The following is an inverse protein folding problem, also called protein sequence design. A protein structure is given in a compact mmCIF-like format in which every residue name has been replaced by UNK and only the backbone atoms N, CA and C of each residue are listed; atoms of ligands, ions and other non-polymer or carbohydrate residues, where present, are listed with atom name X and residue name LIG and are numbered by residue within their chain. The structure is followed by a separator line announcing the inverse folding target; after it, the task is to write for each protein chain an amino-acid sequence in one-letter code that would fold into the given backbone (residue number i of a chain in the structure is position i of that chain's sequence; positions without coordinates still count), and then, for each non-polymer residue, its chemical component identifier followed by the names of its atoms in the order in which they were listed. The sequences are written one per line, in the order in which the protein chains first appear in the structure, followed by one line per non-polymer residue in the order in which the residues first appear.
data_IF_567002245341
#
_entry.id   IF_567002245341
#
_cell.length_a   1.000
_cell.length_b   1.000
_cell.length_c   1.000
_cell.angle_alpha   90.00
_cell.angle_beta   90.00
_cell.angle_gamma   90.00
#
_symmetry.space_group_name_H-M   'P 1'
#
loop_
_entity.id
_entity.type
_entity.pdbx_description
1 polymer ?
#
# COMPACT_ATOMS: atom_id res chain seq x y z
N UNK A 1 0.20 -20.61 -30.46
CA UNK A 1 -0.06 -19.24 -31.49
C UNK A 1 -0.12 -20.09 -32.52
N UNK A 2 -1.40 -19.67 -33.76
CA UNK A 2 -1.77 -20.31 -34.96
C UNK A 2 -0.37 -20.61 -35.80
N UNK A 3 0.72 -22.01 -36.16
CA UNK A 3 1.48 -21.77 -37.25
C UNK A 3 3.11 -21.81 -36.07
N UNK A 4 3.10 -21.68 -35.25
CA UNK A 4 4.60 -21.30 -34.38
C UNK A 4 5.15 -22.52 -34.09
N UNK A 5 6.21 -22.69 -33.33
CA UNK A 5 6.94 -24.17 -32.56
C UNK A 5 6.64 -23.72 -31.07
N UNK A 6 5.58 -23.05 -30.58
CA UNK A 6 5.55 -22.32 -28.99
C UNK A 6 3.96 -22.43 -28.83
N UNK A 7 3.65 -23.21 -27.43
CA UNK A 7 2.71 -23.29 -27.18
C UNK A 7 2.81 -22.43 -25.87
N UNK A 8 1.82 -22.09 -26.03
CA UNK A 8 1.22 -20.82 -24.19
C UNK A 8 1.11 -21.95 -23.21
N UNK A 9 1.78 -21.91 -21.83
CA UNK A 9 0.94 -22.57 -20.79
C UNK A 9 -0.30 -21.43 -20.80
N UNK A 10 -1.44 -22.78 -20.15
CA UNK A 10 -2.77 -22.20 -20.34
C UNK A 10 -3.04 -21.61 -19.01
N UNK A 11 -2.17 -21.59 -18.13
CA UNK A 11 -2.82 -21.39 -16.73
C UNK A 11 -1.45 -20.75 -16.37
N UNK A 12 -2.14 -18.77 -15.42
CA UNK A 12 -1.00 -18.21 -15.09
C UNK A 12 -1.56 -17.74 -13.63
N UNK A 13 -0.37 -17.30 -13.04
CA UNK A 13 -0.47 -16.52 -11.98
C UNK A 13 -0.95 -14.97 -12.34
N UNK A 14 -1.41 -14.40 -11.54
CA UNK A 14 -2.10 -12.26 -11.63
C UNK A 14 -1.74 -12.07 -10.42
N UNK A 15 -0.49 -11.15 -10.31
CA UNK A 15 -0.55 -10.49 -9.10
C UNK A 15 -1.47 -9.45 -9.10
N UNK A 16 -2.35 -9.03 -8.33
CA UNK A 16 -3.01 -7.89 -7.92
C UNK A 16 -1.76 -6.66 -7.20
N UNK A 17 -2.44 -5.00 -7.03
CA UNK A 17 -2.59 -4.55 -5.96
C UNK A 17 -3.06 -4.66 -4.72
N UNK A 18 -2.69 -4.27 -3.79
CA UNK A 18 -3.48 -4.87 -1.97
C UNK A 18 -4.38 -3.99 -1.63
N UNK A 19 -4.93 -2.60 -2.66
CA UNK A 19 -5.80 -2.01 -2.79
C UNK A 19 -6.63 -1.67 -4.00
N UNK A 20 -8.00 -0.91 -4.32
CA UNK A 20 -8.04 -0.82 -5.36
C UNK A 20 -7.72 0.93 -5.50
N UNK A 21 -7.11 0.69 -7.17
CA UNK A 21 -6.41 1.87 -7.33
C UNK A 21 -7.32 3.59 -7.48
N UNK A 22 -8.64 3.32 -7.26
CA UNK A 22 -9.35 4.05 -7.26
C UNK A 22 -8.85 4.99 -5.90
N UNK A 23 -7.95 4.68 -4.81
CA UNK A 23 -8.15 4.83 -3.25
C UNK A 23 -6.95 5.93 -3.81
N UNK A 24 -5.53 5.95 -4.73
CA UNK A 24 -4.70 6.91 -4.90
C UNK A 24 -5.58 8.41 -5.64
N UNK A 25 -7.01 7.89 -6.73
CA UNK A 25 -7.24 9.29 -7.10
C UNK A 25 -8.27 9.89 -6.29
N UNK A 26 -8.55 9.25 -5.28
CA UNK A 26 -9.56 10.29 -3.81
C UNK A 26 -8.06 11.20 -3.30
N UNK A 27 -6.76 11.27 -3.51
CA UNK A 27 -5.43 12.15 -3.31
C UNK A 27 -5.57 13.38 -4.31
N UNK A 28 -5.92 13.02 -5.13
CA UNK A 28 -6.31 14.02 -6.05
C UNK A 28 -7.16 15.06 -6.86
N UNK A 29 -7.56 15.76 -5.77
CA UNK A 29 -7.75 17.36 -5.85
C UNK A 29 -8.23 18.44 -7.11
N UNK A 30 -8.87 17.54 -8.28
CA UNK A 30 -9.18 17.67 -9.84
C UNK A 30 -9.27 19.66 -9.82
N UNK A 31 -10.15 20.30 -8.69
CA UNK A 31 -10.82 21.32 -8.65
C UNK A 31 -9.22 22.20 -8.40
N UNK A 32 -8.45 22.12 -7.70
CA UNK A 32 -7.93 22.76 -6.98
C UNK A 32 -6.33 22.75 -8.19
N UNK A 33 -6.60 21.76 -9.23
CA UNK A 33 -5.36 21.35 -10.27
C UNK A 33 -5.60 22.55 -11.36
N UNK A 34 -7.20 22.42 -11.49
CA UNK A 34 -8.14 23.82 -12.30
C UNK A 34 -7.67 25.11 -11.98
N UNK A 35 -7.71 25.30 -10.71
CA UNK A 35 -7.59 26.07 -10.34
C UNK A 35 -6.07 26.85 -10.39
N UNK A 36 -5.16 26.34 -10.29
CA UNK A 36 -3.74 26.36 -10.42
C UNK A 36 -3.68 26.88 -11.80
N UNK A 37 -4.26 26.38 -12.83
CA UNK A 37 -4.43 26.48 -14.19
C UNK A 37 -3.79 27.68 -14.62
N UNK A 38 -4.46 28.65 -13.75
CA UNK A 38 -4.80 29.96 -14.00
C UNK A 38 -3.49 30.81 -13.94
N UNK A 39 -2.75 30.66 -13.21
CA UNK A 39 -1.24 31.02 -13.15
C UNK A 39 -0.69 30.17 -13.94
N UNK A 40 -0.34 29.74 -14.78
CA UNK A 40 0.42 28.89 -15.61
C UNK A 40 1.40 29.91 -16.26
N UNK A 41 2.36 30.14 -15.89
CA UNK A 41 3.27 31.10 -16.67
C UNK A 41 3.32 32.29 -16.09
N UNK A 42 2.26 32.49 -15.43
CA UNK A 42 2.00 33.81 -14.50
C UNK A 42 3.33 34.15 -13.66
N UNK A 43 2.03 35.67 -12.75
CA UNK A 43 3.02 35.79 -11.64
C UNK A 43 2.46 35.31 -10.51
N UNK A 44 3.27 34.35 -9.56
CA UNK A 44 2.46 33.43 -8.31
C UNK A 44 2.32 34.64 -7.28
N UNK A 45 1.89 35.97 -7.12
CA UNK A 45 1.48 36.70 -6.41
C UNK A 45 0.04 37.75 -6.44
N UNK A 46 -0.25 38.42 -5.70
CA UNK A 46 -1.07 39.27 -5.33
C UNK A 46 -2.47 39.20 -5.13
N UNK A 47 -3.85 39.45 -4.45
CA UNK A 47 -4.59 38.69 -4.00
C UNK A 47 -5.40 37.82 -4.97
N UNK A 48 -5.55 37.18 -6.00
CA UNK A 48 -5.83 35.92 -6.62
C UNK A 48 -5.14 34.83 -6.21
N UNK A 49 -3.73 35.33 -6.14
CA UNK A 49 -2.58 33.84 -5.83
C UNK A 49 -2.85 33.96 -4.17
N UNK A 50 -3.24 34.95 -3.44
CA UNK A 50 -3.19 34.62 -1.78
C UNK A 50 -4.10 33.72 -1.85
N UNK A 51 -5.41 34.22 -2.44
CA UNK A 51 -6.92 33.53 -2.71
C UNK A 51 -6.62 32.03 -2.87
N UNK A 52 -5.79 31.41 -4.03
CA UNK A 52 -5.70 30.45 -4.38
C UNK A 52 -4.66 29.49 -3.12
N UNK A 53 -3.70 30.30 -2.54
CA UNK A 53 -2.80 29.58 -1.61
C UNK A 53 -4.02 29.19 -0.26
N UNK A 54 -4.81 30.38 0.02
CA UNK A 54 -6.33 29.72 0.93
C UNK A 54 -6.83 28.94 0.75
N UNK A 55 -7.38 28.35 -0.47
CA UNK A 55 -7.81 27.32 -1.22
C UNK A 55 -7.27 26.02 -1.08
N UNK A 56 -6.01 26.15 -1.15
CA UNK A 56 -4.73 25.29 -1.57
C UNK A 56 -4.87 24.32 -0.32
N UNK A 57 -4.81 25.41 0.86
CA UNK A 57 -4.20 24.91 2.43
C UNK A 57 -5.16 24.67 2.58
N UNK A 58 -6.91 24.81 2.46
CA UNK A 58 -7.77 23.84 3.13
C UNK A 58 -8.34 22.63 1.98
N UNK A 59 -7.69 22.59 0.97
CA UNK A 59 -7.74 21.22 -0.20
C UNK A 59 -7.04 20.45 0.92
N UNK A 60 -5.42 20.91 0.70
CA UNK A 60 -4.39 19.86 1.67
C UNK A 60 -5.03 19.88 3.10
N UNK A 61 -5.57 19.82 4.18
CA UNK A 61 -6.25 19.76 5.27
C UNK A 61 -7.27 19.24 5.07
N UNK A 62 -8.29 18.97 3.87
CA UNK A 62 -9.08 18.05 3.57
C UNK A 62 -8.24 16.46 3.62
N UNK A 63 -7.54 16.28 2.08
CA UNK A 63 -6.52 15.92 1.86
C UNK A 63 -5.79 14.78 3.30
N UNK A 64 -5.33 15.54 4.10
CA UNK A 64 -4.62 14.71 5.22
C UNK A 64 -5.77 14.35 6.26
N UNK A 65 -7.03 14.59 6.21
CA UNK A 65 -8.21 14.56 6.86
C UNK A 65 -8.39 12.82 6.26
N UNK A 66 -8.19 12.81 4.69
CA UNK A 66 -8.57 11.26 4.27
C UNK A 66 -7.78 10.61 4.25
N UNK A 67 -6.21 10.96 4.30
CA UNK A 67 -5.32 9.86 4.51
C UNK A 67 -4.49 9.21 6.11
N UNK A 68 -5.78 10.08 7.06
CA UNK A 68 -5.85 9.55 8.26
C UNK A 68 -6.89 8.58 8.12
N UNK A 69 -7.81 9.00 7.86
CA UNK A 69 -8.86 8.02 7.23
C UNK A 69 -8.29 6.45 7.20
N UNK A 70 -7.32 6.60 6.07
CA UNK A 70 -6.62 5.62 5.29
C UNK A 70 -5.74 4.74 6.40
N UNK A 71 -4.88 5.60 7.08
CA UNK A 71 -4.00 5.07 8.79
C UNK A 71 -4.42 4.77 9.41
N UNK A 72 -6.13 5.05 9.79
CA UNK A 72 -6.88 4.49 11.11
C UNK A 72 -7.69 3.14 10.48
N UNK A 73 -7.47 2.43 8.94
CA UNK A 73 -8.04 1.71 8.62
C UNK A 73 -7.34 0.28 9.24
N UNK A 74 -7.69 -1.18 9.45
CA UNK A 74 -7.06 -2.10 9.84
C UNK A 74 -6.29 -2.78 9.03
N UNK A 75 -7.07 -2.43 7.57
CA UNK A 75 -6.25 -3.33 6.27
C UNK A 75 -5.01 -2.49 6.22
N UNK A 76 -5.04 -1.33 5.91
CA UNK A 76 -4.19 -0.52 5.86
C UNK A 76 -2.20 -0.56 7.36
N UNK A 77 -2.81 -0.46 8.29
CA UNK A 77 -2.60 -0.74 9.62
C UNK A 77 -1.84 -2.06 9.44
N UNK A 78 -2.37 -2.97 8.93
CA UNK A 78 -1.82 -4.26 9.09
C UNK A 78 -0.63 -4.35 7.67
N UNK A 79 -1.02 -3.76 6.75
CA UNK A 79 -0.16 -3.83 5.38
C UNK A 79 1.32 -3.14 5.45
N UNK A 80 1.50 -2.05 6.60
CA UNK A 80 2.00 -1.37 6.88
C UNK A 80 2.75 -2.16 7.67
N UNK A 81 2.41 -2.99 8.76
CA UNK A 81 2.81 -3.42 9.86
C UNK A 81 3.51 -4.47 9.37
N UNK A 82 3.02 -5.22 8.03
CA UNK A 82 3.89 -6.58 7.56
C UNK A 82 5.31 -6.18 7.09
N UNK A 83 5.18 -4.87 6.55
CA UNK A 83 6.86 -4.11 5.70
C UNK A 83 7.34 -3.57 6.90
N UNK A 84 6.87 -2.66 7.58
CA UNK A 84 7.59 -1.69 8.51
C UNK A 84 6.78 -1.54 9.97
N UNK A 85 6.77 -2.55 11.10
CA UNK A 85 6.58 -2.49 12.08
C UNK A 85 6.52 -0.71 12.42
N UNK A 86 7.97 -0.59 12.50
CA UNK A 86 8.56 0.79 13.03
C UNK A 86 7.65 2.04 12.67
N UNK A 87 7.32 1.73 11.47
CA UNK A 87 6.02 2.80 11.41
C UNK A 87 5.39 3.15 12.02
N UNK A 88 4.75 1.85 12.24
CA UNK A 88 3.61 1.78 13.70
C UNK A 88 3.62 2.81 14.14
N UNK A 89 4.81 3.31 14.89
CA UNK A 89 4.70 3.90 15.94
C UNK A 89 5.58 5.13 15.78
N UNK A 90 6.38 5.50 14.54
CA UNK A 90 7.11 6.58 14.70
C UNK A 90 6.39 7.27 13.52
N UNK A 91 5.31 6.77 12.76
CA UNK A 91 4.58 7.95 11.48
C UNK A 91 3.55 7.62 11.90
N UNK A 92 2.45 6.35 11.90
CA UNK A 92 1.14 6.59 11.52
C UNK A 92 0.48 7.27 13.22
N UNK A 93 0.81 6.25 14.50
CA UNK A 93 0.51 7.15 15.62
C UNK A 93 0.29 8.32 15.89
N UNK A 94 1.68 9.23 15.80
CA UNK A 94 1.70 10.59 15.65
C UNK A 94 0.80 11.37 14.50
N UNK A 95 0.15 10.75 13.50
CA UNK A 95 0.17 11.54 12.24
C UNK A 95 -1.49 11.18 12.80
N UNK A 96 -2.18 9.97 13.48
CA UNK A 96 -3.31 10.22 14.01
C UNK A 96 -3.80 11.28 14.87
N UNK A 97 -2.49 11.35 15.82
CA UNK A 97 -2.90 12.07 16.77
C UNK A 97 -2.99 13.64 16.55
N UNK A 98 -2.57 14.19 15.40
CA UNK A 98 -2.65 15.23 14.83
C UNK A 98 -4.29 15.70 14.24
N UNK A 99 -4.17 17.21 15.10
CA UNK A 99 -6.13 18.02 13.74
C UNK A 99 -5.14 18.34 12.67
N UNK A 100 -5.68 18.01 11.24
CA UNK A 100 -5.58 18.61 9.98
C UNK A 100 -5.60 20.08 10.19
N UNK A 101 -4.96 21.19 9.72
CA UNK A 101 -5.50 22.34 9.22
C UNK A 101 -4.57 23.16 8.22
N UNK A 102 -4.99 24.13 7.70
CA UNK A 102 -4.43 25.22 7.06
C UNK A 102 -3.10 25.79 7.79
N UNK A 103 -2.95 26.16 8.97
CA UNK A 103 -2.20 26.85 9.50
C UNK A 103 -1.62 26.18 10.11
N UNK A 104 -1.95 24.85 10.56
CA UNK A 104 -1.22 23.71 11.49
C UNK A 104 -0.80 22.66 10.66
N UNK A 105 -0.17 22.92 8.84
CA UNK A 105 0.81 22.09 8.56
C UNK A 105 2.18 22.03 8.43
N UNK A 106 2.63 22.05 9.52
CA UNK A 106 4.22 22.62 9.92
C UNK A 106 5.02 21.47 8.92
N UNK A 107 6.52 21.53 9.05
CA UNK A 107 7.05 20.57 8.35
C UNK A 107 7.18 19.08 9.01
N UNK A 108 6.52 18.63 9.85
CA UNK A 108 6.99 17.30 10.80
C UNK A 108 5.37 16.83 10.24
N UNK A 109 4.14 17.05 10.33
CA UNK A 109 2.99 16.21 10.02
C UNK A 109 2.75 16.50 8.38
N UNK A 110 3.52 17.39 7.50
CA UNK A 110 3.88 17.17 6.29
C UNK A 110 4.56 15.82 5.72
N UNK A 111 6.02 15.74 6.57
CA UNK A 111 6.59 14.44 5.93
C UNK A 111 5.40 13.43 6.60
N UNK A 112 4.46 13.37 7.16
CA UNK A 112 4.10 11.85 8.23
C UNK A 112 3.09 11.74 7.08
N UNK A 113 2.42 13.08 6.77
CA UNK A 113 1.38 12.46 5.49
C UNK A 113 2.01 12.04 3.91
N UNK A 114 3.43 12.63 3.58
CA UNK A 114 3.67 12.21 2.40
C UNK A 114 4.27 10.67 2.97
N UNK A 115 4.70 10.39 3.91
CA UNK A 115 4.73 8.83 4.31
C UNK A 115 3.70 7.98 4.28
N UNK A 116 2.57 8.53 4.44
CA UNK A 116 0.81 7.99 4.97
C UNK A 116 0.70 7.92 2.89
N UNK A 117 0.94 8.72 2.46
CA UNK A 117 0.32 9.15 0.78
C UNK A 117 1.51 7.69 0.04
N UNK A 118 3.07 7.75 0.13
CA UNK A 118 3.92 6.98 0.14
C UNK A 118 2.89 5.79 -0.16
N UNK A 119 3.19 5.52 1.42
CA UNK A 119 2.41 3.73 1.26
C UNK A 119 1.01 3.41 0.69
N UNK A 120 0.59 4.19 1.08
CA UNK A 120 -1.05 4.44 -0.03
C UNK A 120 -1.25 4.20 -1.40
N UNK A 121 -0.53 5.36 -2.17
CA UNK A 121 -0.27 4.25 -3.39
C UNK A 121 1.05 3.39 -3.42
N UNK A 122 1.67 2.97 -2.83
CA UNK A 122 2.49 1.90 -3.16
C UNK A 122 1.05 0.51 -3.22
N UNK A 123 0.93 0.60 -2.04
CA UNK A 123 -0.41 -0.59 -2.06
C UNK A 123 -1.44 -0.72 -3.29
N UNK A 124 -2.05 1.07 -3.55
CA UNK A 124 -2.88 0.59 -4.33
C UNK A 124 -2.78 0.46 -6.04
N UNK A 125 -1.04 0.62 -6.75
CA UNK A 125 -0.80 0.83 -7.90
C UNK A 125 0.36 0.06 -8.36
N UNK A 126 1.61 -0.74 -7.15
CA UNK A 126 1.96 -1.56 -7.45
C UNK A 126 1.66 -3.25 -6.86
N UNK A 127 1.87 -4.02 -7.98
CA UNK A 127 1.61 -5.72 -8.00
C UNK A 127 2.32 -6.30 -7.17
N UNK A 128 3.47 -5.62 -6.38
CA UNK A 128 4.12 -5.96 -5.07
C UNK A 128 3.32 -6.93 -4.35
N UNK A 129 3.60 -8.35 -3.74
CA UNK A 129 3.01 -9.18 -2.71
C UNK A 129 3.91 -8.92 -1.58
N UNK A 130 3.31 -8.13 -0.58
CA UNK A 130 4.31 -7.88 0.49
C UNK A 130 2.93 -8.62 2.15
N UNK A 131 3.02 -10.13 2.25
CA UNK A 131 2.43 -10.70 3.18
C UNK A 131 1.09 -11.06 2.47
N UNK A 132 -0.17 -10.78 2.77
CA UNK A 132 -1.42 -10.72 2.16
C UNK A 132 -1.87 -9.76 0.94
N UNK A 133 -1.12 -8.63 1.16
CA UNK A 133 -0.99 -7.56 0.47
C UNK A 133 -0.60 -8.00 -0.93
N UNK A 134 -1.29 -7.43 -2.39
CA UNK A 134 -1.10 -8.03 -3.42
C UNK A 134 -0.78 -9.78 -3.37
N UNK A 135 -1.98 -9.96 -3.25
CA UNK A 135 -2.50 -11.19 -3.58
C UNK A 135 -2.63 -12.31 -4.68
N UNK A 136 -2.05 -13.66 -4.83
CA UNK A 136 -2.16 -13.84 -6.33
C UNK A 136 -3.19 -14.77 -6.17
N UNK A 137 -3.69 -14.65 -7.94
CA UNK A 137 -4.84 -15.29 -8.05
C UNK A 137 -4.18 -15.88 -9.29
N UNK A 138 -5.28 -16.76 -9.52
CA UNK A 138 -4.84 -17.87 -10.65
C UNK A 138 -6.18 -17.51 -11.88
N UNK A 139 -5.32 -17.72 -13.54
CA UNK A 139 -6.00 -17.28 -14.43
C UNK A 139 -5.73 -18.51 -15.33
N UNK A 140 -6.65 -18.70 -16.57
CA UNK A 140 -6.82 -18.95 -17.54
C UNK A 140 -6.77 -18.51 -18.92
N UNK A 141 -5.65 -18.93 -20.13
CA UNK A 141 -6.30 -18.93 -21.24
C UNK A 141 -7.32 -19.31 -22.01
N UNK A 142 -8.34 -18.34 -22.29
CA UNK A 142 -9.65 -19.35 -23.05
C UNK A 142 -9.84 -19.05 -24.15
N UNK A 143 -9.90 -19.61 -25.27
CA UNK A 143 -10.27 -19.41 -26.87
C UNK A 143 -11.57 -19.01 -27.14
N UNK A 144 -12.32 -19.12 -26.49
CA UNK A 144 -13.60 -19.06 -26.34
C UNK A 144 -14.12 -18.02 -26.03
N UNK A 145 -12.79 -16.59 -25.18
CA UNK A 145 -13.47 -15.64 -24.28
C UNK A 145 -12.97 -14.44 -25.16
N UNK A 146 -13.89 -13.82 -25.71
CA UNK A 146 -13.24 -12.72 -26.35
C UNK A 146 -12.72 -11.26 -25.55
N UNK A 147 -12.06 -11.75 -24.33
CA UNK A 147 -11.74 -10.34 -23.43
C UNK A 147 -11.50 -11.00 -22.21
N UNK A 148 -11.33 -10.41 -21.41
CA UNK A 148 -11.38 -10.43 -19.86
C UNK A 148 -12.37 -10.71 -18.86
N UNK A 149 -12.31 -11.95 -18.29
CA UNK A 149 -13.58 -12.49 -17.01
C UNK A 149 -12.98 -12.25 -15.66
N UNK A 150 -13.45 -11.83 -15.13
CA UNK A 150 -12.53 -11.49 -13.97
C UNK A 150 -13.44 -12.12 -12.87
N UNK A 151 -13.22 -13.18 -11.77
CA UNK A 151 -14.09 -13.89 -10.53
C UNK A 151 -13.51 -12.87 -9.35
N UNK A 152 -14.21 -12.00 -9.18
CA UNK A 152 -13.83 -11.32 -7.71
C UNK A 152 -14.13 -11.54 -6.59
N UNK A 153 -13.44 -11.89 -5.53
CA UNK A 153 -13.57 -12.18 -4.40
C UNK A 153 -14.38 -11.06 -3.24
N UNK A 154 -14.82 -11.54 -2.53
CA UNK A 154 -15.81 -10.98 -1.07
C UNK A 154 -14.56 -10.16 -0.74
N UNK A 155 -13.63 -9.72 -0.37
CA UNK A 155 -12.38 -9.53 0.23
C UNK A 155 -11.20 -9.14 -0.58
N UNK A 156 -9.77 -8.61 0.57
CA UNK A 156 -8.52 -8.42 -0.20
C UNK A 156 -8.08 -9.75 -0.50
N UNK A 157 -8.41 -11.08 0.37
CA UNK A 157 -7.74 -12.49 0.29
C UNK A 157 -8.71 -13.53 0.44
N UNK A 158 -9.06 -14.63 -0.34
CA UNK A 158 -9.89 -15.78 -0.29
C UNK A 158 -9.01 -16.24 0.75
N UNK A 159 -7.39 -16.39 1.05
CA UNK A 159 -7.08 -17.65 2.11
C UNK A 159 -5.63 -16.51 2.10
N UNK A 160 -4.77 -16.75 3.29
CA UNK A 160 -3.75 -16.67 3.97
C UNK A 160 -3.15 -17.32 4.66
N UNK A 161 -1.65 -18.13 4.49
CA UNK A 161 -1.03 -19.28 5.44
C UNK A 161 -0.09 -17.72 5.42
N UNK A 162 0.49 -18.10 7.12
CA UNK A 162 1.95 -17.75 7.66
C UNK A 162 2.99 -18.77 7.88
N UNK A 163 4.20 -18.21 7.78
CA UNK A 163 5.18 -19.16 7.79
C UNK A 163 6.34 -19.18 8.69
N UNK A 164 6.83 -19.48 9.79
CA UNK A 164 8.18 -18.94 10.09
C UNK A 164 9.27 -18.92 8.82
N UNK A 165 9.92 -17.89 9.21
CA UNK A 165 11.18 -17.69 8.34
C UNK A 165 12.17 -18.43 8.81
N UNK A 166 12.98 -18.86 7.84
CA UNK A 166 14.09 -19.80 7.86
C UNK A 166 14.59 -19.63 8.95
N UNK A 167 15.66 -18.52 8.97
CA UNK A 167 16.32 -18.09 10.09
C UNK A 167 15.78 -18.08 11.48
N UNK A 168 14.64 -18.14 11.83
CA UNK A 168 13.97 -17.98 12.81
C UNK A 168 13.84 -19.51 13.26
N UNK A 169 13.45 -20.81 12.34
CA UNK A 169 13.84 -21.95 12.73
C UNK A 169 15.52 -22.51 13.37
N UNK A 170 16.26 -21.63 12.36
CA UNK A 170 17.42 -22.27 12.33
C UNK A 170 17.93 -21.67 13.44
N UNK A 171 17.55 -20.38 14.14
CA UNK A 171 18.22 -19.92 15.21
C UNK A 171 16.98 -20.97 16.50
N UNK A 172 15.99 -20.88 16.65
CA UNK A 172 15.68 -22.41 17.25
C UNK A 172 16.31 -23.71 17.38
N UNK A 173 16.84 -23.77 15.93
CA UNK A 173 17.42 -25.61 16.19
C UNK A 173 18.77 -25.31 16.88
N UNK A 174 19.54 -23.66 16.50
CA UNK A 174 20.82 -24.01 16.60
C UNK A 174 20.90 -23.73 18.34
N UNK A 175 19.68 -23.05 19.10
CA UNK A 175 19.36 -23.31 20.64
C UNK A 175 19.13 -24.63 21.14
N UNK A 176 18.12 -25.24 20.66
CA UNK A 176 18.00 -26.77 20.77
C UNK A 176 18.92 -27.27 21.26
N UNK A 177 19.87 -27.63 20.06
CA UNK A 177 21.33 -28.28 19.93
C UNK A 177 22.12 -27.85 20.86
N UNK A 178 21.88 -26.99 21.62
CA UNK A 178 22.81 -26.51 22.85
C UNK A 178 23.00 -27.24 23.97
N UNK A 179 21.63 -27.68 23.70
CA UNK A 179 21.16 -28.70 25.21
C UNK A 179 21.73 -29.95 25.37
N UNK A 180 22.44 -30.58 26.01
CA UNK A 180 22.88 -31.83 25.84
C UNK A 180 21.80 -32.48 26.35
N UNK A 181 20.62 -32.14 27.18
CA UNK A 181 19.51 -33.05 27.29
C UNK A 181 18.72 -33.51 26.60
N UNK A 182 18.17 -32.12 25.84
CA UNK A 182 17.30 -32.00 24.57
C UNK A 182 18.02 -32.85 23.35
N UNK A 183 19.06 -32.87 23.20
CA UNK A 183 19.82 -34.06 22.07
C UNK A 183 18.89 -35.45 22.45
N UNK A 184 19.30 -35.57 23.52
CA UNK A 184 18.99 -37.23 24.05
C UNK A 184 17.61 -37.59 23.71
N UNK A 185 16.91 -36.99 23.30
CA UNK A 185 14.99 -36.85 22.41
C UNK A 185 15.41 -36.71 21.17
N UNK A 186 16.26 -36.07 20.46
CA UNK A 186 16.35 -35.55 19.01
C UNK A 186 16.74 -36.71 18.23
N UNK A 187 16.46 -37.23 17.45
CA UNK A 187 16.54 -38.40 15.89
C UNK A 187 17.64 -38.13 15.60
N UNK A 188 19.13 -38.52 15.88
CA UNK A 188 20.13 -38.26 14.30
C UNK A 188 19.86 -37.93 13.20
N UNK A 189 20.11 -36.95 12.45
CA UNK A 189 20.21 -36.63 10.96
C UNK A 189 21.13 -37.82 9.83
#
# INVERSE_FOLDING_TARGET
MPGGRWRLWEQFSLRGPGFPVGGVLDLAPVDVSVYADKFAGGVLSGPDWDEFEGVFGEVAARTAVRLQGVAGSSDFTAAVAWQNRTVLRTGLRPFLGWVPSASGRSSMPRQREELVAHYWQRFCVKNDTIGFFGPVGWGRVDGSVGGVEVDPGEGLTASSSVFFSSWSIDALARTLSADERLMAWIPPR
#
